data_IF_222736661775
#
_entry.id   IF_222736661775
#
_cell.length_a   1.000
_cell.length_b   1.000
_cell.length_c   1.000
_cell.angle_alpha   90.00
_cell.angle_beta   90.00
_cell.angle_gamma   90.00
#
_symmetry.space_group_name_H-M   'P 1'
#
loop_
_entity.id
_entity.type
_entity.pdbx_description
1 polymer ?
#
# COMPACT_ATOMS: atom_id res chain seq x y z
N UNK A 1 8.65 -10.28 -11.38
CA UNK A 1 8.24 -11.77 -10.60
C UNK A 1 7.41 -11.16 -9.24
N UNK A 2 6.26 -12.10 -9.12
CA UNK A 2 4.99 -12.08 -8.75
C UNK A 2 5.48 -12.82 -7.19
N UNK A 3 4.94 -11.84 -6.03
CA UNK A 3 5.11 -12.09 -4.62
C UNK A 3 3.84 -12.67 -4.22
N UNK A 4 3.56 -13.46 -3.17
CA UNK A 4 2.50 -14.26 -2.41
C UNK A 4 1.88 -12.87 -1.35
N UNK A 5 0.90 -12.58 -0.89
CA UNK A 5 0.41 -11.72 -0.01
C UNK A 5 1.10 -12.01 1.24
N UNK A 6 1.57 -13.44 1.77
CA UNK A 6 2.56 -13.25 3.17
C UNK A 6 3.77 -12.53 3.14
N UNK A 7 4.56 -12.26 1.60
CA UNK A 7 5.94 -12.07 1.15
C UNK A 7 5.52 -10.24 1.02
N UNK A 8 4.52 -9.49 0.71
CA UNK A 8 4.41 -8.11 0.80
C UNK A 8 3.66 -7.90 2.14
N UNK A 9 3.08 -8.47 3.09
CA UNK A 9 2.66 -8.09 4.48
C UNK A 9 3.01 -8.98 5.28
N UNK A 10 3.77 -8.19 6.39
CA UNK A 10 3.81 -7.29 6.36
C UNK A 10 5.29 -6.52 6.64
N UNK A 11 6.08 -7.76 5.56
CA UNK A 11 7.55 -7.19 5.44
C UNK A 11 7.83 -6.37 4.20
N UNK A 12 7.12 -5.78 3.47
CA UNK A 12 7.46 -4.94 2.33
C UNK A 12 6.39 -3.15 2.87
N UNK A 13 5.07 -3.82 3.30
CA UNK A 13 4.18 -2.91 3.44
C UNK A 13 4.15 -3.20 5.07
N UNK A 14 3.89 -2.34 5.90
CA UNK A 14 3.95 -2.52 7.49
C UNK A 14 2.45 -2.83 7.42
N UNK A 15 1.75 -3.39 7.41
CA UNK A 15 0.08 -3.20 7.47
C UNK A 15 -0.24 -5.22 7.68
N UNK A 16 -1.16 -5.17 8.58
CA UNK A 16 -1.39 -6.63 8.93
C UNK A 16 -2.09 -7.37 7.68
N UNK A 17 -2.10 -8.95 7.73
CA UNK A 17 -2.76 -9.04 6.12
C UNK A 17 -4.26 -9.02 6.21
N UNK A 18 -4.81 -8.93 7.61
CA UNK A 18 -6.57 -8.67 7.40
C UNK A 18 -6.68 -7.10 6.79
N UNK A 19 -5.70 -5.96 6.94
CA UNK A 19 -5.77 -4.80 6.54
C UNK A 19 -5.58 -4.69 4.86
N UNK A 20 -4.39 -5.71 4.17
CA UNK A 20 -4.16 -5.85 3.30
C UNK A 20 -5.71 -6.34 2.41
N UNK A 21 -6.39 -7.79 3.15
CA UNK A 21 -7.87 -8.23 2.29
C UNK A 21 -8.68 -6.97 2.38
N UNK A 22 -8.84 -6.00 3.55
CA UNK A 22 -9.66 -4.96 3.74
C UNK A 22 -9.17 -4.12 2.52
N UNK A 23 -7.65 -3.63 2.08
CA UNK A 23 -7.95 -2.84 1.38
C UNK A 23 -8.27 -3.42 -0.62
N UNK A 24 -7.95 -4.46 -0.24
CA UNK A 24 -8.61 -5.01 -2.14
C UNK A 24 -9.75 -5.04 -2.08
N UNK A 25 -10.87 -4.28 -0.92
CA UNK A 25 -12.08 -4.44 -1.08
C UNK A 25 -12.42 -3.15 -1.12
N UNK A 26 -12.26 -2.54 -0.36
CA UNK A 26 -12.13 -0.90 -0.61
C UNK A 26 -11.44 0.19 -1.71
N UNK A 27 -10.78 -0.95 -2.05
CA UNK A 27 -9.54 -0.10 -2.80
C UNK A 27 -8.38 0.86 -2.22
N UNK A 28 -8.33 0.99 -1.09
CA UNK A 28 -7.79 1.86 -0.20
C UNK A 28 -6.81 1.12 0.60
N UNK A 29 -5.67 1.63 0.70
CA UNK A 29 -4.55 1.52 1.67
C UNK A 29 -3.86 2.04 2.50
N UNK A 30 -3.61 2.46 3.62
CA UNK A 30 -3.66 3.32 4.48
C UNK A 30 -3.52 5.23 4.37
N UNK A 31 -4.98 5.18 3.73
CA UNK A 31 -5.21 6.56 2.92
C UNK A 31 -4.97 6.38 1.52
N UNK A 32 -4.32 5.91 1.08
CA UNK A 32 -3.86 6.07 -0.43
C UNK A 32 -4.70 4.69 -1.62
N UNK A 33 -4.88 5.26 -2.65
CA UNK A 33 -5.28 3.98 -3.41
C UNK A 33 -4.49 2.67 -3.18
N UNK A 34 -4.93 1.81 -2.88
CA UNK A 34 -4.54 0.44 -2.93
C UNK A 34 -3.50 -0.04 -3.72
N UNK A 35 -2.14 -0.90 -3.59
CA UNK A 35 -1.39 -1.48 -4.41
C UNK A 35 -2.63 -2.68 -5.31
N UNK A 36 -2.23 -2.50 -6.88
CA UNK A 36 -2.22 -2.92 -7.85
C UNK A 36 -2.11 -4.45 -7.33
N UNK A 37 -3.35 -5.53 -7.27
CA UNK A 37 -3.22 -6.82 -7.13
C UNK A 37 -3.28 -7.86 -7.96
N UNK A 38 -2.78 -9.57 -8.67
CA UNK A 38 -3.13 -9.92 -9.57
C UNK A 38 -4.22 -11.29 -9.24
N UNK A 39 -4.98 -11.14 -9.35
CA UNK A 39 -5.57 -12.85 -8.53
C UNK A 39 -5.74 -13.86 -9.47
N UNK A 40 -5.30 -14.79 -8.98
CA UNK A 40 -4.47 -16.17 -9.10
C UNK A 40 -5.48 -16.97 -8.87
N UNK A 41 -7.04 -17.30 -9.11
CA UNK A 41 -7.83 -17.75 -8.71
C UNK A 41 -8.29 -17.87 -7.50
N UNK A 42 -8.09 -18.70 -6.06
CA UNK A 42 -8.17 -18.08 -4.32
C UNK A 42 -7.23 -17.66 -4.42
N UNK A 43 -5.51 -17.18 -5.24
CA UNK A 43 -4.81 -16.76 -4.31
C UNK A 43 -4.26 -15.70 -5.07
N UNK A 44 -4.28 -14.53 -3.92
CA UNK A 44 -3.53 -13.31 -4.21
C UNK A 44 -2.18 -13.06 -4.28
N UNK A 45 -1.67 -12.05 -5.15
CA UNK A 45 -0.30 -12.14 -5.77
C UNK A 45 -0.40 -10.73 -5.93
N UNK A 46 0.90 -10.15 -5.83
CA UNK A 46 1.64 -8.70 -6.14
C UNK A 46 2.84 -8.58 -7.10
N UNK A 47 2.83 -8.11 -8.12
CA UNK A 47 3.95 -7.59 -8.79
C UNK A 47 5.34 -7.30 -8.05
N UNK A 48 6.05 -7.24 -7.91
CA UNK A 48 6.80 -6.47 -7.31
C UNK A 48 7.35 -4.70 -7.67
N UNK A 49 7.32 -4.76 -9.29
CA UNK A 49 6.76 -3.41 -9.71
C UNK A 49 5.95 -2.69 -8.92
N UNK A 50 4.96 -3.00 -8.88
CA UNK A 50 3.16 -2.44 -8.43
C UNK A 50 3.37 -2.13 -6.98
N UNK A 51 3.81 -2.81 -6.53
CA UNK A 51 4.25 -2.48 -4.80
C UNK A 51 5.63 -1.39 -4.54
N UNK A 52 6.48 -1.63 -5.21
CA UNK A 52 7.48 -0.35 -5.31
C UNK A 52 6.93 0.92 -6.08
N UNK A 53 6.37 0.88 -6.60
CA UNK A 53 5.77 2.21 -7.74
C UNK A 53 4.78 2.76 -6.61
N UNK A 54 3.94 2.06 -5.99
CA UNK A 54 3.24 2.29 -4.71
C UNK A 54 4.15 2.92 -3.46
N UNK A 55 4.95 1.76 -2.82
CA UNK A 55 5.79 2.49 -2.35
C UNK A 55 6.55 4.17 -2.97
N UNK A 56 6.79 4.16 -3.64
CA UNK A 56 7.46 5.56 -4.25
C UNK A 56 6.51 6.90 -4.26
N UNK A 57 5.30 6.29 -4.80
CA UNK A 57 4.01 7.31 -4.41
C UNK A 57 3.42 7.58 -3.14
N UNK A 58 3.63 6.61 -2.03
CA UNK A 58 3.38 6.78 -1.19
C UNK A 58 4.09 8.21 -0.52
N UNK A 59 3.85 9.05 -0.26
CA UNK A 59 4.56 10.39 -0.31
C UNK A 59 5.54 10.84 1.59
N UNK A 60 6.26 10.79 1.49
CA UNK A 60 6.53 10.35 3.06
C UNK A 60 5.73 11.66 4.30
N UNK A 61 4.86 12.94 3.48
CA UNK A 61 4.30 13.92 4.23
C UNK A 61 2.71 13.13 4.94
N UNK A 62 3.00 12.70 6.02
CA UNK A 62 2.32 12.31 6.93
C UNK A 62 2.55 12.89 8.44
N UNK A 63 2.85 13.84 8.37
CA UNK A 63 2.40 14.81 9.46
C UNK A 63 1.37 16.28 9.30
N UNK A 64 0.08 15.91 9.27
CA UNK A 64 -1.14 16.77 9.21
C UNK A 64 0.18 18.32 10.17
N UNK A 65 0.77 17.91 11.36
CA UNK A 65 1.30 19.12 11.88
C UNK A 65 2.35 19.73 10.91
N UNK A 66 3.16 19.46 10.46
CA UNK A 66 3.88 20.03 9.21
C UNK A 66 3.25 20.93 7.69
N UNK A 67 2.06 19.97 7.41
CA UNK A 67 1.07 20.51 6.11
C UNK A 67 0.68 22.52 6.78
N UNK A 68 0.76 22.16 8.08
CA UNK A 68 -0.03 23.60 8.80
C UNK A 68 0.88 24.81 8.68
N UNK A 69 2.88 24.60 8.65
CA UNK A 69 3.63 25.14 8.59
C UNK A 69 4.25 25.70 7.19
N UNK A 70 3.83 24.99 5.93
CA UNK A 70 3.52 25.36 4.65
C UNK A 70 2.75 26.46 4.51
N UNK A 71 1.82 26.28 4.84
CA UNK A 71 0.57 27.55 4.06
C UNK A 71 0.56 28.87 4.86
N UNK A 72 1.72 29.03 6.02
CA UNK A 72 1.65 30.83 6.48
C UNK A 72 3.28 31.16 5.86
N UNK A 73 2.77 30.95 4.62
CA UNK A 73 4.46 31.99 3.62
C UNK A 73 3.88 32.51 2.84
#
# INVERSE_FOLDING_TARGET
MELPESAVFPALIPAAPSTARKSRVTGMLLGEPAPQFVRRGRNIRYRLSDILAWLSEADPQRSTSETFLLQER
#
